data_IF_725362279146
#
_entry.id   IF_725362279146
#
_cell.length_a   1.000
_cell.length_b   1.000
_cell.length_c   1.000
_cell.angle_alpha   90.00
_cell.angle_beta   90.00
_cell.angle_gamma   90.00
#
_symmetry.space_group_name_H-M   'P 1'
#
loop_
_entity.id
_entity.type
_entity.pdbx_description
1 polymer ?
#
# COMPACT_ATOMS: atom_id res chain seq x y z
N UNK A 1 -18.93 -12.55 -16.44
CA UNK A 1 -18.73 -12.80 -15.39
C UNK A 1 -19.35 -13.63 -14.14
N UNK A 2 -19.04 -14.66 -13.56
CA UNK A 2 -19.37 -15.67 -13.01
C UNK A 2 -19.82 -14.97 -11.87
N UNK A 3 -21.47 -15.28 -10.73
CA UNK A 3 -20.93 -14.43 -9.55
C UNK A 3 -19.58 -15.44 -8.81
N UNK A 4 -18.84 -16.37 -9.24
CA UNK A 4 -17.30 -16.54 -8.41
C UNK A 4 -16.31 -15.89 -8.46
N UNK A 5 -15.89 -15.41 -9.96
CA UNK A 5 -14.76 -14.55 -10.25
C UNK A 5 -15.35 -13.16 -9.15
N UNK A 6 -16.54 -12.67 -8.80
CA UNK A 6 -16.68 -11.49 -8.13
C UNK A 6 -16.28 -11.65 -6.86
N UNK A 7 -16.17 -12.45 -5.90
CA UNK A 7 -15.92 -13.71 -4.24
C UNK A 7 -14.44 -13.50 -4.11
N UNK A 8 -13.59 -13.42 -5.28
CA UNK A 8 -12.13 -14.08 -5.10
C UNK A 8 -11.28 -13.15 -4.21
N UNK A 9 -10.36 -13.07 -3.27
CA UNK A 9 -9.21 -11.99 -3.12
C UNK A 9 -8.83 -11.72 -4.20
N UNK A 10 -7.66 -10.60 -4.23
CA UNK A 10 -7.00 -10.14 -5.25
C UNK A 10 -6.09 -11.02 -5.16
N UNK A 11 -5.69 -11.60 -4.72
CA UNK A 11 -4.33 -12.68 -4.65
C UNK A 11 -5.18 -13.81 -5.12
N UNK A 12 -6.37 -14.34 -4.83
CA UNK A 12 -6.35 -16.04 -5.43
C UNK A 12 -6.80 -15.00 -6.86
N UNK A 13 -7.48 -13.83 -7.49
CA UNK A 13 -7.43 -13.66 -8.64
C UNK A 13 -5.93 -13.56 -9.61
N UNK A 14 -4.88 -13.01 -8.74
CA UNK A 14 -3.37 -13.26 -9.35
C UNK A 14 -3.16 -14.34 -9.69
N UNK A 15 -3.37 -15.21 -9.11
CA UNK A 15 -2.64 -16.84 -8.89
C UNK A 15 -3.25 -17.75 -10.17
N UNK A 16 -4.68 -17.00 -10.06
CA UNK A 16 -5.89 -17.91 -11.66
C UNK A 16 -5.17 -17.28 -12.82
N UNK A 17 -5.00 -18.27 -13.37
CA UNK A 17 -4.53 -18.14 -14.84
C UNK A 17 -5.92 -18.07 -15.22
N UNK A 18 -5.83 -16.62 -16.02
CA UNK A 18 -7.27 -16.95 -16.60
C UNK A 18 -7.12 -18.11 -18.15
N UNK A 19 -8.25 -18.52 -18.75
CA UNK A 19 -8.60 -19.36 -19.91
C UNK A 19 -7.93 -18.61 -21.08
N UNK A 20 -7.68 -17.18 -20.91
CA UNK A 20 -7.53 -16.89 -22.30
C UNK A 20 -5.82 -16.65 -21.97
N UNK A 21 -5.51 -16.41 -20.94
CA UNK A 21 -3.87 -16.55 -20.82
C UNK A 21 -3.57 -18.06 -20.93
N UNK A 22 -3.81 -19.14 -20.73
CA UNK A 22 -3.85 -20.59 -20.75
C UNK A 22 -3.89 -20.74 -22.28
N UNK A 23 -5.37 -20.14 -22.83
CA UNK A 23 -5.22 -20.40 -24.33
C UNK A 23 -3.95 -19.98 -25.16
N UNK A 24 -3.72 -18.74 -25.06
CA UNK A 24 -2.59 -18.09 -25.25
C UNK A 24 -1.20 -18.70 -25.36
N UNK A 25 -0.91 -19.35 -24.16
CA UNK A 25 0.32 -19.79 -23.79
C UNK A 25 -0.19 -20.81 -24.35
N UNK A 26 -1.46 -21.91 -24.70
CA UNK A 26 -1.56 -23.16 -25.92
C UNK A 26 -1.10 -22.77 -27.06
N UNK A 27 -1.83 -21.80 -27.51
CA UNK A 27 -1.88 -21.49 -28.87
C UNK A 27 -0.28 -20.74 -29.32
N UNK A 28 0.19 -20.44 -28.99
CA UNK A 28 1.31 -19.69 -29.29
C UNK A 28 2.34 -20.27 -29.02
N UNK A 29 2.43 -21.53 -28.16
CA UNK A 29 3.29 -22.27 -27.43
C UNK A 29 4.08 -23.15 -28.98
N UNK A 30 3.20 -23.39 -29.75
CA UNK A 30 4.28 -24.23 -30.93
C UNK A 30 4.91 -23.16 -32.03
N UNK A 31 4.38 -22.05 -32.40
CA UNK A 31 4.98 -20.61 -33.12
C UNK A 31 5.66 -20.04 -32.55
N UNK A 32 5.94 -19.68 -31.11
CA UNK A 32 6.65 -19.13 -31.02
C UNK A 32 7.98 -19.19 -30.47
N UNK A 33 9.11 -18.56 -30.76
CA UNK A 33 10.36 -18.68 -30.15
C UNK A 33 10.36 -18.74 -28.86
N UNK A 34 10.96 -19.93 -28.20
CA UNK A 34 11.36 -19.64 -27.19
C UNK A 34 11.65 -18.58 -26.42
N UNK A 35 12.32 -17.76 -27.06
CA UNK A 35 13.27 -16.37 -26.26
C UNK A 35 11.61 -15.50 -26.36
N UNK A 36 10.87 -15.32 -26.86
CA UNK A 36 9.95 -14.44 -27.15
C UNK A 36 9.19 -14.94 -25.96
N UNK A 37 8.66 -16.33 -25.81
CA UNK A 37 7.68 -16.86 -24.75
C UNK A 37 8.16 -16.19 -23.44
N UNK A 38 9.63 -16.40 -23.14
CA UNK A 38 10.20 -16.41 -22.18
C UNK A 38 10.76 -14.51 -21.60
N UNK A 39 10.53 -13.43 -22.93
CA UNK A 39 10.41 -12.17 -22.77
C UNK A 39 9.35 -11.68 -22.36
N UNK A 40 7.94 -11.90 -22.16
CA UNK A 40 6.61 -11.37 -22.10
C UNK A 40 5.46 -12.10 -21.55
N UNK A 41 5.39 -12.13 -19.94
CA UNK A 41 6.27 -11.08 -19.26
C UNK A 41 7.55 -12.30 -19.48
N UNK A 42 8.60 -11.40 -18.61
CA UNK A 42 10.01 -12.00 -18.65
C UNK A 42 10.22 -13.08 -17.26
N UNK A 43 9.50 -12.93 -16.32
CA UNK A 43 9.47 -13.22 -14.91
C UNK A 43 7.94 -13.49 -14.15
N UNK A 44 7.26 -14.63 -13.79
CA UNK A 44 6.75 -14.78 -13.01
C UNK A 44 6.95 -13.89 -11.39
N UNK A 45 6.12 -13.24 -10.77
CA UNK A 45 6.04 -13.06 -9.55
C UNK A 45 6.15 -14.41 -8.47
N UNK A 46 7.26 -14.57 -7.40
CA UNK A 46 6.75 -15.53 -6.31
C UNK A 46 5.74 -15.61 -5.53
N UNK A 47 4.74 -16.64 -4.70
CA UNK A 47 3.61 -16.83 -4.04
C UNK A 47 4.19 -15.94 -2.73
N UNK A 48 5.24 -15.44 -2.55
CA UNK A 48 5.32 -14.57 -1.02
C UNK A 48 5.36 -13.10 -1.43
N UNK A 49 5.61 -12.65 -2.79
CA UNK A 49 5.42 -11.90 -3.33
C UNK A 49 4.04 -11.11 -3.19
N UNK A 50 3.30 -12.71 -3.98
CA UNK A 50 1.80 -12.12 -4.13
C UNK A 50 1.01 -12.21 -3.11
N UNK A 51 1.36 -12.96 -1.96
CA UNK A 51 1.21 -12.82 -0.39
C UNK A 51 1.27 -11.52 -0.05
N UNK A 52 2.03 -11.18 -0.11
CA UNK A 52 2.79 -10.09 0.70
C UNK A 52 1.73 -8.64 -0.04
N UNK A 53 1.83 -8.55 -1.66
CA UNK A 53 0.95 -7.70 -2.54
C UNK A 53 -0.25 -7.62 -1.86
N UNK A 54 -1.09 -9.13 -1.69
CA UNK A 54 -2.66 -8.95 -1.70
C UNK A 54 -3.18 -8.59 -0.15
N UNK A 55 -2.17 -8.79 0.83
CA UNK A 55 -2.25 -8.27 2.18
C UNK A 55 -2.27 -6.52 1.78
N UNK A 56 -1.31 -6.02 1.32
CA UNK A 56 -1.34 -4.61 0.71
C UNK A 56 -2.43 -4.10 0.38
N UNK A 57 -3.12 -4.52 -0.62
CA UNK A 57 -3.70 -3.74 -1.46
C UNK A 57 -5.02 -4.25 -0.72
N UNK A 58 -5.67 -5.10 0.00
CA UNK A 58 -6.64 -5.52 1.09
C UNK A 58 -6.57 -4.21 2.18
N UNK A 59 -5.43 -3.76 2.60
CA UNK A 59 -5.86 -2.74 4.09
C UNK A 59 -5.59 -1.17 3.19
N UNK A 60 -5.21 -1.27 2.65
CA UNK A 60 -5.23 0.17 1.65
C UNK A 60 -6.95 0.07 1.27
N UNK A 61 -7.35 -1.16 0.55
CA UNK A 61 -8.74 -0.85 -0.12
C UNK A 61 -9.83 -0.31 1.52
N UNK A 62 -9.44 -1.39 2.49
CA UNK A 62 -10.30 -1.71 3.78
C UNK A 62 -10.11 0.27 4.41
N UNK A 63 -8.97 0.85 4.23
CA UNK A 63 -9.46 2.46 4.14
C UNK A 63 -9.70 3.40 3.62
N UNK A 64 -9.54 2.90 2.32
CA UNK A 64 -10.04 3.74 0.99
C UNK A 64 -11.69 3.69 1.21
N UNK A 65 -12.40 2.76 1.46
CA UNK A 65 -13.59 2.64 2.02
C UNK A 65 -13.98 3.04 3.63
N UNK A 66 -13.17 3.08 4.45
CA UNK A 66 -13.19 3.65 5.90
C UNK A 66 -13.22 5.27 5.77
N UNK A 67 -12.71 5.59 5.06
CA UNK A 67 -12.34 6.88 4.54
C UNK A 67 -13.58 7.70 3.53
N UNK A 68 -14.18 6.76 2.70
CA UNK A 68 -15.14 7.17 1.55
C UNK A 68 -16.50 7.29 2.64
N UNK A 69 -16.66 6.40 3.42
CA UNK A 69 -17.85 6.19 4.22
C UNK A 69 -18.19 7.45 5.61
N UNK A 70 -17.13 8.29 5.77
CA UNK A 70 -16.82 9.73 6.68
C UNK A 70 -17.79 10.36 5.66
N UNK A 71 -17.77 10.30 4.13
CA UNK A 71 -18.66 11.37 3.38
C UNK A 71 -17.94 13.00 3.35
N UNK A 72 -17.03 12.85 4.17
CA UNK A 72 -16.28 13.97 4.40
C UNK A 72 -15.14 14.47 3.36
N UNK A 73 -14.68 12.77 3.45
CA UNK A 73 -13.43 12.50 2.91
C UNK A 73 -13.39 11.65 1.71
N UNK A 74 -12.31 11.06 0.77
CA UNK A 74 -12.59 10.36 -0.01
C UNK A 74 -10.78 10.24 0.30
N UNK A 75 -10.49 8.91 -0.62
CA UNK A 75 -9.41 8.38 -0.29
C UNK A 75 -9.13 7.47 -2.10
N UNK A 76 -7.72 7.63 -2.45
CA UNK A 76 -7.31 7.53 -3.47
C UNK A 76 -6.36 6.33 -3.52
N UNK A 77 -5.84 5.53 -3.93
CA UNK A 77 -4.29 4.55 -4.59
C UNK A 77 -3.63 5.76 -4.95
N UNK A 78 -2.27 5.82 -4.49
CA UNK A 78 -1.35 6.51 -4.89
C UNK A 78 -0.08 5.76 -5.35
N UNK A 79 0.13 4.87 -4.58
CA UNK A 79 1.34 3.95 -4.71
C UNK A 79 1.15 3.06 -5.85
N UNK A 80 2.53 2.16 -6.12
CA UNK A 80 1.85 1.34 -7.32
C UNK A 80 1.37 -0.05 -7.10
N UNK A 81 1.03 -0.57 -6.01
CA UNK A 81 -0.19 -1.82 -5.44
C UNK A 81 -1.02 -1.53 -5.36
N UNK A 82 -1.50 -0.46 -5.30
CA UNK A 82 -2.72 0.01 -5.03
C UNK A 82 -3.84 0.20 -6.46
N UNK A 83 -2.83 0.48 -7.44
CA UNK A 83 -3.26 0.53 -8.69
C UNK A 83 -3.02 -0.41 -9.44
N UNK A 84 -2.15 -1.75 -9.50
CA UNK A 84 -1.90 -2.81 -10.23
C UNK A 84 -3.35 -3.49 -10.63
N UNK A 85 -3.45 -4.09 -11.85
CA UNK A 85 -4.38 -4.53 -12.43
C UNK A 85 -4.37 -6.31 -12.12
N UNK A 86 -5.21 -6.68 -11.56
CA UNK A 86 -5.97 -7.78 -11.03
C UNK A 86 -6.92 -8.90 -12.17
N UNK A 87 -6.84 -8.19 -13.12
CA UNK A 87 -7.57 -8.99 -14.04
C UNK A 87 -7.33 -10.14 -14.82
N UNK A 88 -5.54 -10.06 -15.11
CA UNK A 88 -5.34 -10.96 -15.42
C UNK A 88 -3.10 -11.10 -15.02
N UNK A 89 -2.92 -12.34 -14.93
CA UNK A 89 -1.85 -12.55 -14.37
C UNK A 89 -0.35 -11.88 -15.63
N UNK A 90 -0.82 -11.71 -16.19
CA UNK A 90 -0.16 -10.99 -17.47
C UNK A 90 0.19 -9.45 -17.77
N UNK A 91 -0.97 -8.77 -17.82
CA UNK A 91 -1.52 -7.69 -17.57
C UNK A 91 -0.54 -7.14 -16.16
N UNK A 92 -0.76 -8.17 -14.99
CA UNK A 92 -0.11 -7.61 -13.50
C UNK A 92 1.29 -7.39 -13.47
N UNK A 93 2.03 -9.06 -14.31
CA UNK A 93 3.22 -9.03 -14.39
C UNK A 93 3.80 -8.02 -15.26
N UNK A 94 3.44 -7.51 -16.00
CA UNK A 94 3.60 -6.36 -17.10
C UNK A 94 3.37 -4.98 -16.67
N UNK A 95 2.62 -5.14 -15.96
CA UNK A 95 2.82 -3.64 -15.26
C UNK A 95 3.80 -3.41 -14.16
N UNK A 96 4.33 -4.37 -13.74
CA UNK A 96 5.86 -4.31 -12.65
C UNK A 96 7.00 -3.99 -13.40
N UNK A 97 7.43 -5.14 -14.37
CA UNK A 97 8.13 -4.66 -15.23
C UNK A 97 8.12 -3.71 -16.00
N UNK A 98 7.14 -3.16 -16.72
CA UNK A 98 6.77 -0.90 -16.98
C UNK A 98 7.47 -0.57 -15.63
N UNK A 99 7.36 -1.07 -14.71
CA UNK A 99 7.67 0.32 -13.36
C UNK A 99 9.76 -0.19 -13.37
N UNK A 100 9.60 -1.27 -13.59
CA UNK A 100 10.99 -1.26 -13.34
C UNK A 100 11.40 -0.80 -14.49
N UNK A 101 11.24 -0.97 -15.54
CA UNK A 101 12.21 -0.22 -17.09
C UNK A 101 11.99 1.21 -16.46
N UNK A 102 10.91 2.01 -16.47
CA UNK A 102 10.84 3.30 -16.20
C UNK A 102 12.24 3.46 -15.22
N UNK A 103 12.12 2.66 -14.47
CA UNK A 103 13.23 3.23 -13.60
C UNK A 103 12.60 3.91 -12.17
N UNK A 104 11.16 3.50 -11.84
CA UNK A 104 9.99 3.80 -10.76
C UNK A 104 9.78 3.21 -9.94
N UNK A 105 10.19 1.28 -10.39
CA UNK A 105 10.20 0.48 -9.09
C UNK A 105 10.69 0.43 -7.65
N UNK A 106 11.91 1.21 -7.63
CA UNK A 106 12.51 1.54 -6.47
C UNK A 106 11.54 3.00 -5.72
N UNK A 107 11.05 3.52 -6.42
CA UNK A 107 10.41 5.05 -5.90
C UNK A 107 9.63 5.11 -4.97
N UNK A 108 9.61 5.57 -3.62
CA UNK A 108 9.11 5.05 -2.15
C UNK A 108 7.48 6.18 -2.76
N UNK A 109 6.64 5.89 -2.83
CA UNK A 109 5.54 6.94 -2.58
C UNK A 109 4.51 6.54 -1.43
N UNK A 110 3.96 7.36 -0.41
CA UNK A 110 2.88 6.86 0.12
C UNK A 110 1.58 6.05 -0.54
N UNK A 111 1.02 5.13 -0.08
CA UNK A 111 -0.08 4.22 -0.70
C UNK A 111 -1.19 4.60 -1.18
N UNK A 112 -1.66 5.79 -0.17
CA UNK A 112 -3.25 6.76 -0.22
C UNK A 112 -2.66 7.94 -0.47
N UNK A 113 -3.36 8.73 -1.21
CA UNK A 113 -3.84 10.23 -1.01
C UNK A 113 -4.95 10.09 -0.32
N UNK A 114 -5.30 10.99 0.41
CA UNK A 114 -6.66 11.58 0.96
C UNK A 114 -6.83 13.38 0.59
N UNK A 115 -8.41 13.51 0.56
CA UNK A 115 -9.08 14.72 -0.17
C UNK A 115 -10.26 14.80 0.60
N UNK A 116 -10.91 16.15 0.65
CA UNK A 116 -12.30 16.56 1.09
C UNK A 116 -13.09 16.31 -0.20
N UNK A 117 -14.08 15.47 0.30
CA UNK A 117 -15.11 14.80 -0.65
C UNK A 117 -15.78 16.48 -1.67
N UNK A 118 -15.83 17.74 -1.13
CA UNK A 118 -16.22 18.70 -1.85
C UNK A 118 -15.41 18.75 -3.15
N UNK A 119 -13.90 18.23 -3.28
CA UNK A 119 -12.99 18.08 -4.57
C UNK A 119 -13.33 16.91 -5.58
N UNK A 120 -13.91 16.41 -4.78
CA UNK A 120 -14.07 14.47 -5.65
C UNK A 120 -14.20 15.06 -7.33
N UNK A 121 -14.97 15.68 -7.38
CA UNK A 121 -15.03 15.61 -8.68
C UNK A 121 -13.51 16.23 -9.86
N UNK A 122 -13.22 17.68 -9.14
CA UNK A 122 -12.15 18.28 -9.28
C UNK A 122 -11.04 17.27 -9.59
N UNK A 123 -10.65 16.55 -8.77
CA UNK A 123 -9.61 15.06 -8.43
C UNK A 123 -9.91 13.95 -9.71
N UNK A 124 -11.16 13.60 -9.31
CA UNK A 124 -11.15 12.94 -10.72
C UNK A 124 -10.79 13.12 -12.33
N UNK A 125 -11.42 14.43 -12.48
CA UNK A 125 -11.29 15.15 -13.97
C UNK A 125 -9.33 15.32 -13.89
N UNK A 126 -8.59 15.77 -12.98
CA UNK A 126 -6.94 15.50 -12.73
C UNK A 126 -6.68 14.29 -12.56
N UNK A 127 -7.05 13.29 -12.22
CA UNK A 127 -6.33 11.92 -12.60
C UNK A 127 -6.75 11.75 -13.89
N UNK A 128 -8.45 11.66 -14.09
CA UNK A 128 -8.13 11.36 -16.13
C UNK A 128 -7.50 12.23 -17.11
N UNK A 129 -7.05 13.70 -16.80
CA UNK A 129 -5.93 14.18 -17.26
C UNK A 129 -4.74 13.93 -17.15
N UNK A 130 -4.58 12.75 -16.74
CA UNK A 130 -3.58 12.22 -16.22
C UNK A 130 -2.70 11.12 -16.87
N UNK A 131 -3.84 10.54 -17.39
CA UNK A 131 -4.49 8.89 -17.98
C UNK A 131 -5.31 8.18 -17.05
N UNK A 132 -5.44 8.28 -16.14
CA UNK A 132 -6.36 7.49 -15.01
C UNK A 132 -4.98 6.87 -13.66
N UNK A 133 -6.24 6.28 -12.79
CA UNK A 133 -5.52 6.04 -11.78
C UNK A 133 -4.18 5.21 -11.88
N UNK A 134 -4.43 3.96 -13.01
CA UNK A 134 -3.04 2.95 -13.43
C UNK A 134 -2.26 3.65 -13.84
N UNK A 135 -1.97 5.00 -14.56
CA UNK A 135 -1.07 5.44 -15.10
C UNK A 135 -0.20 6.63 -14.37
N UNK A 136 -0.89 6.85 -12.85
CA UNK A 136 -0.30 7.59 -11.94
C UNK A 136 1.22 7.51 -10.96
N UNK A 137 1.19 5.66 -11.17
CA UNK A 137 2.37 5.65 -10.88
C UNK A 137 3.95 5.37 -12.00
N UNK A 138 3.56 5.40 -13.21
CA UNK A 138 4.34 5.72 -14.36
C UNK A 138 4.85 7.27 -14.58
N UNK A 139 4.37 8.32 -13.89
CA UNK A 139 4.00 9.75 -14.00
C UNK A 139 5.25 10.20 -12.79
N UNK A 140 6.34 10.84 -13.33
CA UNK A 140 7.49 11.13 -12.82
C UNK A 140 6.87 12.18 -11.76
N UNK A 141 7.44 12.64 -10.20
CA UNK A 141 6.71 12.94 -9.14
C UNK A 141 6.99 14.41 -9.57
N UNK A 142 7.60 14.87 -10.43
CA UNK A 142 8.12 16.46 -11.02
C UNK A 142 7.22 16.82 -11.92
N UNK A 143 6.57 15.81 -12.37
CA UNK A 143 5.29 16.40 -13.51
C UNK A 143 4.28 17.21 -13.14
N UNK A 144 3.94 18.24 -13.96
CA UNK A 144 3.10 19.34 -13.20
C UNK A 144 1.82 18.57 -12.97
N UNK A 145 1.27 17.25 -13.40
CA UNK A 145 0.24 16.90 -12.96
C UNK A 145 -0.12 16.14 -11.91
N UNK A 146 0.86 15.33 -11.56
CA UNK A 146 1.03 14.84 -10.23
C UNK A 146 1.05 16.19 -9.25
N UNK A 147 2.05 17.04 -9.51
CA UNK A 147 1.74 18.35 -8.64
C UNK A 147 0.26 18.91 -8.37
N UNK A 148 -0.36 19.24 -9.49
CA UNK A 148 -1.46 19.47 -9.43
C UNK A 148 -2.31 18.83 -8.94
N UNK A 149 -2.46 17.46 -8.45
CA UNK A 149 -3.31 16.40 -7.80
C UNK A 149 -2.93 17.04 -6.18
N UNK A 150 -1.20 16.70 -6.34
CA UNK A 150 -1.02 16.68 -4.57
C UNK A 150 -1.37 18.23 -4.40
N UNK A 151 -1.50 19.16 -4.86
CA UNK A 151 -2.20 20.32 -3.85
C UNK A 151 -3.15 20.43 -3.19
N UNK A 152 -3.90 19.74 -3.86
CA UNK A 152 -5.62 19.21 -3.19
C UNK A 152 -5.73 18.34 -2.09
N UNK A 153 -4.17 17.37 -2.14
CA UNK A 153 -4.18 16.42 -0.93
C UNK A 153 -3.97 16.89 0.61
N UNK A 154 -5.05 16.54 1.57
CA UNK A 154 -5.01 17.30 2.58
C UNK A 154 -4.13 16.07 3.54
N UNK A 155 -4.17 14.78 3.49
CA UNK A 155 -3.09 14.07 3.97
C UNK A 155 -2.42 12.85 3.06
N UNK A 156 -1.35 12.30 2.81
CA UNK A 156 -0.86 10.92 2.45
C UNK A 156 -0.44 10.18 3.45
N UNK A 157 -1.04 8.83 2.88
CA UNK A 157 -0.92 7.52 3.87
C UNK A 157 -0.05 6.49 3.53
N UNK A 158 0.63 6.11 4.65
CA UNK A 158 1.39 5.23 4.43
C UNK A 158 0.94 3.65 4.79
N UNK A 159 0.44 2.45 4.46
CA UNK A 159 -0.48 1.77 4.99
C UNK A 159 0.21 0.65 5.17
N UNK A 160 0.50 0.18 6.35
CA UNK A 160 0.96 -0.95 6.96
C UNK A 160 -0.33 -2.20 7.73
N UNK A 161 0.10 -3.31 7.41
CA UNK A 161 -1.44 -4.21 7.85
C UNK A 161 -0.93 -5.11 8.97
N UNK A 162 -1.61 -5.99 9.05
CA UNK A 162 -1.58 -6.93 10.53
C UNK A 162 -2.95 -7.67 10.07
N UNK A 163 -2.89 -9.26 9.94
CA UNK A 163 -3.98 -10.12 9.73
C UNK A 163 -4.41 -10.64 11.21
N UNK A 164 -4.19 -9.84 12.44
CA UNK A 164 -4.58 -10.28 14.04
C UNK A 164 -5.99 -9.11 13.56
N UNK A 165 -6.55 -10.27 14.72
CA UNK A 165 -7.92 -9.26 15.36
C UNK A 165 -7.22 -8.22 16.38
N UNK A 166 -6.67 -6.92 16.52
CA UNK A 166 -6.19 -6.06 17.64
C UNK A 166 -6.64 -6.36 19.30
N UNK A 167 -8.22 -6.72 18.82
CA UNK A 167 -9.18 -6.49 19.73
C UNK A 167 -8.69 -7.86 20.53
N UNK A 168 -8.42 -8.61 19.88
CA UNK A 168 -8.08 -10.64 20.47
C UNK A 168 -6.40 -10.36 20.66
N UNK A 169 -5.58 -9.55 20.69
CA UNK A 169 -4.02 -9.22 21.10
C UNK A 169 -4.85 -9.93 22.45
N UNK A 170 -3.25 -10.56 23.21
CA UNK A 170 -3.01 -10.65 24.37
C UNK A 170 -2.80 -9.72 25.51
N UNK A 171 -2.35 -8.79 25.01
CA UNK A 171 -2.61 -7.79 26.15
C UNK A 171 -3.25 -6.39 25.75
N UNK A 172 -3.99 -6.48 24.92
CA UNK A 172 -4.91 -5.35 24.59
C UNK A 172 -5.72 -4.43 25.38
N UNK A 173 -6.43 -5.57 26.47
CA UNK A 173 -7.06 -4.63 27.51
C UNK A 173 -6.03 -4.57 29.34
N UNK A 174 -4.55 -5.12 29.15
CA UNK A 174 -3.70 -4.76 30.09
C UNK A 174 -3.75 -3.06 30.68
N UNK A 175 -4.26 -3.46 31.68
CA UNK A 175 -3.80 -2.13 32.51
C UNK A 175 -2.41 -1.49 32.28
N UNK A 176 -2.01 -0.23 31.50
CA UNK A 176 -0.94 0.44 31.89
C UNK A 176 -0.44 0.98 33.43
N UNK A 177 1.48 0.63 33.88
CA UNK A 177 1.90 0.56 34.73
C UNK A 177 2.74 1.14 34.90
N UNK A 178 3.61 1.68 36.09
CA UNK A 178 4.98 2.56 35.66
C UNK A 178 5.85 1.22 35.31
N UNK A 179 6.76 1.93 34.40
CA UNK A 179 7.37 1.23 34.05
C UNK A 179 8.81 1.68 33.92
N UNK A 180 10.64 0.83 34.81
CA UNK A 180 11.21 1.20 34.89
C UNK A 180 11.74 1.82 33.60
N UNK A 181 11.76 1.25 32.40
CA UNK A 181 12.34 1.24 31.34
C UNK A 181 11.90 2.37 30.28
N UNK A 182 10.72 3.14 30.69
CA UNK A 182 10.39 4.56 30.65
C UNK A 182 10.52 5.76 31.73
N UNK A 183 11.19 5.88 32.57
CA UNK A 183 11.53 6.35 33.77
C UNK A 183 10.28 6.36 34.69
N UNK A 184 9.70 5.29 34.75
CA UNK A 184 8.59 5.53 35.40
C UNK A 184 7.63 6.12 34.68
N UNK A 185 7.42 6.00 33.93
CA UNK A 185 6.32 6.70 33.36
C UNK A 185 5.00 5.58 33.14
N UNK A 186 3.71 5.73 32.60
CA UNK A 186 2.74 4.30 32.31
C UNK A 186 3.04 3.74 30.70
N UNK A 187 3.10 2.74 31.11
CA UNK A 187 3.60 1.75 30.34
C UNK A 187 3.26 0.37 30.14
N UNK A 188 3.28 -0.73 29.39
CA UNK A 188 3.06 -1.93 29.13
C UNK A 188 4.60 -2.32 29.23
N UNK A 189 4.62 -4.21 29.93
CA UNK A 189 5.65 -4.76 29.74
C UNK A 189 6.53 -4.77 28.60
N UNK A 190 7.86 -4.81 28.79
CA UNK A 190 8.61 -5.25 26.91
C UNK A 190 8.22 -6.31 26.49
N UNK A 191 7.70 -6.52 24.97
CA UNK A 191 7.63 -7.46 24.41
C UNK A 191 5.80 -7.67 24.81
N UNK A 192 5.40 -6.61 25.04
CA UNK A 192 3.43 -6.80 25.46
C UNK A 192 2.95 -6.97 23.60
N UNK A 193 2.41 -7.73 23.63
CA UNK A 193 1.21 -8.20 22.11
C UNK A 193 -0.02 -7.42 22.32
N UNK A 194 -0.02 -6.22 21.55
CA UNK A 194 -0.92 -5.83 21.47
C UNK A 194 -1.25 -4.62 20.34
N UNK A 195 -1.95 -4.16 19.83
CA UNK A 195 -2.17 -3.04 18.52
C UNK A 195 -0.57 -2.11 18.34
N UNK A 196 0.03 -2.41 17.47
CA UNK A 196 1.03 -0.87 17.29
C UNK A 196 1.35 -0.47 15.82
N UNK A 197 1.97 0.90 15.99
CA UNK A 197 2.21 1.15 14.69
C UNK A 197 3.44 0.58 14.20
N UNK A 198 3.85 0.17 13.25
CA UNK A 198 5.25 0.17 12.38
C UNK A 198 5.51 0.14 11.26
N UNK A 199 7.04 0.87 11.44
CA UNK A 199 7.23 1.43 10.50
C UNK A 199 8.70 1.23 9.69
N UNK A 200 8.56 0.86 8.52
CA UNK A 200 9.83 -0.21 8.07
C UNK A 200 11.28 1.24 8.03
N UNK A 201 12.12 0.77 8.76
CA UNK A 201 14.03 1.51 8.82
C UNK A 201 14.28 2.10 7.66
N UNK A 202 13.72 1.41 6.41
CA UNK A 202 14.32 1.91 5.18
C UNK A 202 13.50 2.09 4.47
N UNK A 203 12.17 2.29 4.59
CA UNK A 203 10.94 3.67 3.92
C UNK A 203 11.21 4.96 4.93
N UNK A 204 11.68 5.22 6.06
CA UNK A 204 11.58 6.44 6.75
C UNK A 204 12.07 8.07 5.94
N UNK A 205 13.44 7.27 5.87
CA UNK A 205 14.21 8.07 5.19
C UNK A 205 13.27 8.90 3.51
N UNK A 206 12.80 7.86 2.63
CA UNK A 206 12.35 8.07 1.34
C UNK A 206 11.06 8.43 2.07
N UNK A 207 10.31 8.29 2.61
CA UNK A 207 9.04 9.44 2.92
C UNK A 207 9.04 10.73 3.52
N UNK A 208 10.13 10.74 4.37
CA UNK A 208 10.54 12.19 5.25
C UNK A 208 10.93 12.78 4.35
N UNK A 209 11.75 11.92 3.11
CA UNK A 209 11.72 13.56 1.59
C UNK A 209 11.03 13.60 0.47
N UNK A 210 10.10 12.39 0.64
CA UNK A 210 8.92 12.82 -0.18
C UNK A 210 7.99 13.88 0.36
N UNK A 211 7.30 14.31 1.57
CA UNK A 211 6.99 14.83 2.77
C UNK A 211 7.50 16.20 2.52
N UNK A 212 8.82 16.32 2.84
CA UNK A 212 9.54 17.42 2.51
C UNK A 212 9.17 18.27 1.24
N UNK A 213 9.65 17.25 0.39
CA UNK A 213 9.68 17.70 -1.08
C UNK A 213 7.94 17.90 -2.06
N UNK A 214 7.25 17.21 -1.24
CA UNK A 214 5.73 17.84 -2.26
C UNK A 214 4.92 18.75 -0.73
N UNK A 215 5.02 18.76 0.88
CA UNK A 215 4.43 19.61 1.71
C UNK A 215 3.15 18.93 1.80
N UNK A 216 3.18 17.73 1.42
CA UNK A 216 1.95 16.80 1.96
C UNK A 216 1.94 16.14 3.20
N UNK A 217 1.43 16.36 4.20
CA UNK A 217 1.75 15.62 5.20
C UNK A 217 1.57 13.70 5.24
N UNK A 218 2.14 13.07 5.87
CA UNK A 218 1.87 11.67 6.04
C UNK A 218 1.62 10.72 7.25
N UNK A 219 0.78 10.24 7.37
CA UNK A 219 0.13 9.40 8.29
C UNK A 219 0.65 8.10 7.95
N UNK A 220 0.94 7.54 8.95
CA UNK A 220 1.01 5.87 9.04
C UNK A 220 0.08 5.31 10.11
N UNK A 221 -0.51 4.61 9.01
CA UNK A 221 -1.96 3.56 9.36
C UNK A 221 -1.42 2.06 9.72
N UNK A 222 -1.63 1.46 10.04
CA UNK A 222 -1.77 0.33 10.44
C UNK A 222 -3.22 -0.04 10.71
N UNK A 223 -3.29 -1.34 10.06
CA UNK A 223 -4.58 -1.81 9.76
C UNK A 223 -4.42 -3.20 10.20
N UNK A 224 -5.80 -3.78 10.95
CA UNK A 224 -6.04 -4.60 11.63
C UNK A 224 -7.23 -5.78 11.32
N UNK A 225 -7.16 -6.77 11.42
CA UNK A 225 -8.78 -7.46 11.04
C UNK A 225 -9.46 -6.33 11.52
N UNK A 226 -10.04 -5.81 12.41
CA UNK A 226 -10.86 -5.56 13.20
C UNK A 226 -10.88 -4.15 13.24
N UNK A 227 -9.75 -3.48 13.26
CA UNK A 227 -9.42 -2.10 13.44
C UNK A 227 -8.52 -1.12 12.63
N UNK A 228 -8.31 -0.24 12.74
CA UNK A 228 -6.97 0.35 12.26
C UNK A 228 -6.38 1.94 13.41
N UNK A 229 -5.42 1.89 13.36
CA UNK A 229 -4.85 3.07 14.12
C UNK A 229 -3.73 3.55 13.20
N UNK A 230 -3.87 4.76 13.13
CA UNK A 230 -2.96 6.11 12.52
C UNK A 230 -2.43 6.62 13.61
N UNK A 231 -1.33 7.56 13.27
CA UNK A 231 -0.32 8.22 13.53
C UNK A 231 0.26 9.01 12.41
N UNK A 232 0.47 10.90 12.61
CA UNK A 232 1.27 11.36 12.08
C UNK A 232 2.90 11.15 12.01
N UNK A 233 3.95 10.55 10.49
CA UNK A 233 4.79 10.49 10.19
C UNK A 233 5.78 11.27 11.27
N UNK A 234 5.39 12.81 11.53
CA UNK A 234 6.21 13.91 11.96
C UNK A 234 6.29 12.90 13.94
N UNK A 235 5.40 13.15 13.98
CA UNK A 235 4.87 12.37 15.66
C UNK A 235 5.86 10.96 15.85
N UNK A 236 5.58 10.04 15.00
CA UNK A 236 6.56 8.93 14.80
C UNK A 236 7.91 8.94 14.99
N UNK A 237 8.29 10.00 14.35
CA UNK A 237 9.68 10.65 14.37
C UNK A 237 9.98 11.12 15.57
N UNK A 238 9.96 11.92 16.07
CA UNK A 238 9.24 12.15 17.11
C UNK A 238 10.01 11.26 18.65
N UNK A 239 8.78 10.28 18.36
CA UNK A 239 8.77 9.38 19.50
C UNK A 239 10.19 8.10 19.25
N UNK A 240 10.71 8.04 18.49
CA UNK A 240 12.12 7.08 17.92
C UNK A 240 13.11 8.35 18.46
N UNK A 241 13.29 9.84 17.73
CA UNK A 241 14.18 10.13 18.83
C UNK A 241 13.75 10.31 20.02
N UNK A 242 12.93 10.43 21.02
CA UNK A 242 12.90 9.86 21.95
C UNK A 242 12.82 8.78 22.62
N UNK A 243 13.49 7.72 22.04
CA UNK A 243 13.84 6.41 22.10
C UNK A 243 12.41 5.64 22.89
N UNK A 244 11.36 6.21 22.43
CA UNK A 244 10.04 5.63 23.21
C UNK A 244 9.23 4.40 22.34
N UNK A 245 10.05 4.18 21.00
CA UNK A 245 9.78 3.02 20.30
C UNK A 245 10.71 1.92 20.66
N UNK A 246 9.79 0.85 20.05
CA UNK A 246 11.03 -0.63 20.31
C UNK A 246 11.39 -0.79 18.84
N UNK A 247 12.75 -0.91 18.85
CA UNK A 247 13.13 -1.60 17.35
C UNK A 247 12.96 -3.37 17.23
N UNK A 248 12.38 -3.58 16.33
CA UNK A 248 11.93 -5.30 15.68
C UNK A 248 12.62 -5.75 14.59
N UNK A 249 12.40 -6.75 14.81
CA UNK A 249 13.13 -7.47 13.12
C UNK A 249 12.24 -8.64 12.90
N UNK A 250 11.66 -7.98 12.18
CA UNK A 250 10.86 -8.97 11.07
C UNK A 250 11.58 -10.13 10.55
N UNK A 251 11.47 -11.50 10.83
CA UNK A 251 12.39 -12.39 10.36
C UNK A 251 11.13 -12.88 9.27
N UNK A 252 11.22 -12.71 8.01
CA UNK A 252 10.40 -13.21 6.78
C UNK A 252 10.53 -14.59 6.66
#
# INVERSE_FOLDING_TARGET
MSKLEQALHPFEKTLTVCSEDLQDILHNFPALPWLDFWLNPRRLRGSDFLMRWSQGVWSEHRLIEAVNETGEFFAIPYGPSGTAPTGSVREFELYFERLEAAGLGKVKRPDLLVFQSANQKKIENKISAAGGLIELPFIPETDPRITAILTDTIVAVECENSLWRGSKMPDFLTPLRPQKRLGGKLGLKKGAVLPNIIIKEEDRQPLKEWQKLRGVPIHVWHVFYDRAYGLSFDRAEELIQENLTEATVQIF
#
